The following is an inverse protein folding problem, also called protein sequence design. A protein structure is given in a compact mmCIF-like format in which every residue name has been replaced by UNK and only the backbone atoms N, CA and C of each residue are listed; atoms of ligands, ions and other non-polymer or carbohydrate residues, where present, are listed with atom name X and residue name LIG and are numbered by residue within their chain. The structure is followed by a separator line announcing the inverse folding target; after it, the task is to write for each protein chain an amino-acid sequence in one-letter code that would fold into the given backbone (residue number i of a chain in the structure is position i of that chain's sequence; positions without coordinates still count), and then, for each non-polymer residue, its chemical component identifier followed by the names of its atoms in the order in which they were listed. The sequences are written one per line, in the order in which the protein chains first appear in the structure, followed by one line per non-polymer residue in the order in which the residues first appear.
data_IF_600759173356
#
_entry.id   IF_600759173356
#
_cell.length_a   1.000
_cell.length_b   1.000
_cell.length_c   1.000
_cell.angle_alpha   90.00
_cell.angle_beta   90.00
_cell.angle_gamma   90.00
#
_symmetry.space_group_name_H-M   'P 1'
#
loop_
_entity.id
_entity.type
_entity.pdbx_description
1 polymer ?
#
# COMPACT_ATOMS: atom_id res chain seq x y z
N UNK A 1 23.88 4.20 27.56
CA UNK A 1 22.56 3.50 28.84
C UNK A 1 21.56 3.58 27.68
N UNK A 2 20.64 4.49 27.20
CA UNK A 2 19.59 4.64 26.70
C UNK A 2 19.08 3.75 25.65
N UNK A 3 19.44 3.51 24.87
CA UNK A 3 19.42 1.78 24.10
C UNK A 3 18.33 1.46 24.78
N UNK A 4 19.02 0.66 25.60
CA UNK A 4 18.20 -0.61 26.63
C UNK A 4 17.09 -0.18 27.83
N UNK A 5 16.68 1.25 27.82
CA UNK A 5 15.61 1.84 28.68
C UNK A 5 14.71 2.28 27.19
N UNK A 6 14.72 2.24 25.89
CA UNK A 6 13.54 2.09 24.91
C UNK A 6 13.25 0.71 24.62
N UNK A 7 14.53 -0.16 24.01
CA UNK A 7 14.80 -1.71 24.16
C UNK A 7 13.88 -2.43 24.63
N UNK A 8 13.49 -2.06 26.30
CA UNK A 8 13.33 -3.50 27.27
C UNK A 8 11.43 -2.87 27.23
N UNK A 9 11.00 -1.55 27.19
CA UNK A 9 9.57 -1.68 27.29
C UNK A 9 8.82 -1.83 25.92
N UNK A 10 10.27 -1.45 24.72
CA UNK A 10 9.25 -2.36 23.20
C UNK A 10 9.15 -3.43 23.09
N UNK A 11 10.26 -4.23 23.58
CA UNK A 11 10.38 -6.19 24.00
C UNK A 11 9.12 -6.30 24.80
N UNK A 12 8.70 -5.81 26.09
CA UNK A 12 7.82 -5.80 26.73
C UNK A 12 6.45 -5.85 26.22
N UNK A 13 6.26 -4.69 25.88
CA UNK A 13 4.94 -4.57 24.80
C UNK A 13 4.71 -5.40 24.06
N UNK A 14 5.52 -5.74 22.74
CA UNK A 14 5.85 -6.95 22.20
C UNK A 14 5.53 -8.42 22.50
N UNK A 15 6.07 -8.57 23.53
CA UNK A 15 5.42 -9.95 24.60
C UNK A 15 4.44 -9.96 25.28
N UNK A 16 3.83 -8.70 25.70
CA UNK A 16 2.38 -9.00 25.97
C UNK A 16 1.67 -8.90 25.12
N UNK A 17 2.02 -8.65 24.19
CA UNK A 17 0.35 -8.39 23.04
C UNK A 17 0.85 -9.66 22.45
N UNK A 18 1.63 -10.98 21.82
CA UNK A 18 2.00 -11.95 21.56
C UNK A 18 1.36 -12.97 22.96
N UNK A 19 1.48 -12.29 24.07
CA UNK A 19 0.84 -13.78 25.51
C UNK A 19 -0.61 -13.41 25.26
N UNK A 20 -1.31 -11.98 25.04
CA UNK A 20 -2.73 -11.69 24.81
C UNK A 20 -3.31 -11.79 23.54
N UNK A 21 -2.83 -12.74 22.37
CA UNK A 21 -3.37 -13.28 20.94
C UNK A 21 -2.73 -14.79 20.91
N UNK A 22 -3.56 -15.58 22.12
CA UNK A 22 -2.82 -16.74 22.11
C UNK A 22 -2.86 -18.33 21.13
N UNK A 23 -3.86 -17.65 20.35
CA UNK A 23 -4.42 -18.58 19.10
C UNK A 23 -4.80 -18.15 17.91
N UNK A 24 -4.35 -18.41 16.67
CA UNK A 24 -5.46 -18.26 14.89
C UNK A 24 -4.68 -17.00 14.63
N UNK A 25 -4.68 -16.05 14.71
CA UNK A 25 -5.04 -14.62 13.75
C UNK A 25 -3.40 -14.52 13.13
N UNK A 26 -2.35 -14.95 13.51
CA UNK A 26 -0.62 -14.73 13.08
C UNK A 26 -0.34 -15.94 12.96
N UNK A 27 -0.67 -16.86 12.14
CA UNK A 27 -0.48 -17.84 11.56
C UNK A 27 1.16 -17.21 11.17
N UNK A 28 2.30 -18.02 11.18
CA UNK A 28 3.19 -17.74 10.03
C UNK A 28 2.70 -17.51 8.16
N UNK A 29 2.30 -18.35 8.02
CA UNK A 29 1.42 -18.05 6.91
C UNK A 29 0.81 -16.69 6.74
N UNK A 30 -0.35 -16.57 7.48
CA UNK A 30 -0.75 -15.07 7.31
C UNK A 30 -0.01 -13.89 7.57
N UNK A 31 1.46 -14.28 8.45
CA UNK A 31 2.40 -12.95 8.52
C UNK A 31 3.26 -13.01 6.80
N UNK A 32 3.05 -14.11 6.24
CA UNK A 32 3.98 -13.90 5.34
C UNK A 32 3.18 -13.50 4.22
N UNK A 33 1.48 -13.65 4.67
CA UNK A 33 0.81 -12.98 3.24
C UNK A 33 0.29 -11.78 3.17
N UNK A 34 0.55 -10.54 4.62
CA UNK A 34 0.40 -9.55 4.73
C UNK A 34 1.37 -8.80 4.49
N UNK A 35 2.20 -9.33 4.94
CA UNK A 35 3.63 -8.07 5.79
C UNK A 35 4.58 -8.75 4.25
N UNK A 36 4.56 -9.52 3.49
CA UNK A 36 6.04 -10.03 2.41
C UNK A 36 6.33 -8.64 2.16
N UNK A 37 5.69 -7.74 1.22
CA UNK A 37 6.64 -6.50 0.85
C UNK A 37 7.41 -5.56 2.02
N UNK A 38 6.80 -6.02 3.58
CA UNK A 38 7.77 -4.92 3.96
C UNK A 38 9.24 -6.54 4.73
N UNK A 39 8.78 -7.44 4.93
CA UNK A 39 9.61 -8.82 4.90
C UNK A 39 10.69 -8.66 4.11
N UNK A 40 10.40 -8.68 2.73
CA UNK A 40 10.95 -8.83 1.93
C UNK A 40 11.55 -7.82 0.50
N UNK A 41 10.66 -6.98 0.29
CA UNK A 41 11.05 -6.11 -0.68
C UNK A 41 11.18 -4.40 -0.58
N UNK A 42 10.93 -4.37 0.38
CA UNK A 42 11.89 -3.20 1.09
C UNK A 42 12.61 -2.92 1.98
N UNK A 43 13.24 -4.16 2.52
CA UNK A 43 14.80 -4.71 2.67
C UNK A 43 15.46 -4.46 1.82
N UNK A 44 15.06 -5.87 0.60
CA UNK A 44 15.70 -5.68 -0.63
C UNK A 44 16.14 -4.12 -1.61
N UNK A 45 14.96 -3.45 -1.34
CA UNK A 45 15.11 -2.18 -1.58
C UNK A 45 16.40 -1.10 -1.22
N UNK A 46 16.25 -1.34 0.49
CA UNK A 46 17.05 -0.70 1.06
C UNK A 46 18.14 -1.71 0.86
N UNK A 47 18.58 -2.30 0.57
CA UNK A 47 19.77 -3.14 0.42
C UNK A 47 20.48 -2.97 -0.65
N UNK A 48 19.83 -2.10 -1.99
CA UNK A 48 20.36 -1.52 -3.40
C UNK A 48 21.07 -0.47 -2.98
N UNK A 49 19.89 0.94 -2.15
CA UNK A 49 20.39 1.80 -1.63
C UNK A 49 21.83 1.74 -0.98
N UNK A 50 22.00 0.81 -0.07
CA UNK A 50 23.61 0.72 0.75
C UNK A 50 24.27 0.10 0.58
N UNK A 51 24.02 -0.71 -0.71
CA UNK A 51 25.41 -1.53 -1.93
C UNK A 51 25.88 0.36 -2.37
N UNK A 52 25.12 0.97 -2.87
CA UNK A 52 25.29 2.37 -3.85
C UNK A 52 26.05 3.27 -2.87
N UNK A 53 25.59 3.79 -1.69
CA UNK A 53 26.50 4.35 -0.77
C UNK A 53 27.61 4.28 0.05
N UNK A 54 27.34 2.61 0.57
CA UNK A 54 28.36 1.96 1.33
C UNK A 54 29.67 1.13 0.29
N UNK A 55 28.85 0.38 -0.32
CA UNK A 55 30.08 -0.62 -0.86
C UNK A 55 30.30 0.37 -2.18
N UNK A 56 29.85 0.75 -3.12
CA UNK A 56 30.10 0.87 -4.79
C UNK A 56 30.56 2.54 -4.46
N UNK A 57 30.73 3.48 -3.18
CA UNK A 57 31.07 4.61 -3.20
C UNK A 57 30.64 6.09 -4.22
N UNK A 58 29.24 5.52 -4.68
CA UNK A 58 28.45 6.44 -5.34
C UNK A 58 28.79 6.14 -6.54
N UNK A 59 29.16 5.16 -7.10
CA UNK A 59 29.80 4.82 -8.90
C UNK A 59 28.76 4.12 -9.56
N UNK A 60 27.75 3.23 -8.54
CA UNK A 60 27.07 2.53 -9.16
C UNK A 60 25.74 3.40 -9.37
N UNK A 61 25.14 4.52 -10.09
CA UNK A 61 24.24 5.06 -9.86
C UNK A 61 22.50 4.34 -10.73
N UNK A 62 23.14 3.22 -11.79
CA UNK A 62 22.12 2.79 -12.14
C UNK A 62 21.50 1.23 -11.01
N UNK A 63 22.16 1.22 -9.86
CA UNK A 63 21.64 0.23 -9.10
C UNK A 63 20.38 0.93 -8.16
N UNK A 64 20.42 2.72 -7.83
CA UNK A 64 19.36 3.13 -7.56
C UNK A 64 18.20 2.82 -8.18
N UNK A 65 18.27 2.76 -9.78
CA UNK A 65 16.85 2.43 -10.67
C UNK A 65 15.74 1.39 -9.63
N UNK A 66 16.38 -0.07 -9.69
CA UNK A 66 15.89 -1.12 -9.26
C UNK A 66 15.93 -1.05 -7.60
N UNK A 67 16.83 0.03 -6.99
CA UNK A 67 16.38 0.66 -5.52
C UNK A 67 14.87 0.87 -5.46
N UNK A 68 15.01 2.26 -5.57
CA UNK A 68 14.04 3.09 -5.65
C UNK A 68 12.71 2.86 -6.41
N UNK A 69 12.58 1.58 -7.20
CA UNK A 69 11.52 0.75 -7.67
C UNK A 69 11.18 -0.14 -6.80
N UNK A 70 11.55 -0.88 -6.34
CA UNK A 70 11.46 -1.76 -5.41
C UNK A 70 10.89 -1.34 -3.95
N UNK A 71 11.72 -0.29 -3.70
CA UNK A 71 11.26 0.81 -1.98
C UNK A 71 9.83 1.46 -2.39
N UNK A 72 9.73 2.30 -3.52
CA UNK A 72 7.98 2.60 -3.29
C UNK A 72 7.53 1.91 -3.68
N UNK A 73 7.90 0.42 -4.89
CA UNK A 73 6.48 -0.52 -4.90
C UNK A 73 6.40 -1.38 -3.81
N UNK A 74 7.29 -1.76 -2.53
CA UNK A 74 7.00 -2.31 -1.89
C UNK A 74 5.85 -1.66 -0.73
N UNK A 75 6.47 -0.26 -0.72
CA UNK A 75 5.52 0.33 0.08
C UNK A 75 3.72 0.47 -0.74
N UNK A 76 3.66 0.72 -1.68
CA UNK A 76 2.64 0.67 -2.22
C UNK A 76 1.74 -1.00 -2.13
N UNK A 77 2.74 -2.20 -2.53
CA UNK A 77 2.27 -3.27 -2.01
C UNK A 77 1.56 -3.44 -0.37
N UNK A 78 2.59 -2.65 0.61
CA UNK A 78 2.28 -2.92 2.03
C UNK A 78 0.95 -1.82 2.33
N UNK A 79 0.80 -0.91 1.80
CA UNK A 79 -0.85 -0.37 1.63
C UNK A 79 -1.98 -1.50 1.06
N UNK A 80 -1.61 -1.69 -0.11
CA UNK A 80 -2.49 -2.34 -0.62
C UNK A 80 -2.68 -3.64 0.24
N UNK A 81 -1.82 -4.91 0.76
CA UNK A 81 -2.35 -5.89 1.78
C UNK A 81 -2.90 -5.23 2.81
N UNK A 82 -2.63 -3.72 3.60
CA UNK A 82 -3.44 -3.58 4.79
C UNK A 82 -4.90 -2.46 4.30
N UNK A 83 -5.14 -2.55 2.88
CA UNK A 83 -6.42 -1.69 2.97
C UNK A 83 -7.29 -2.94 2.30
N UNK A 84 -6.57 -4.17 1.68
CA UNK A 84 -7.43 -4.93 0.80
C UNK A 84 -7.87 -4.34 -0.53
N UNK A 85 -7.09 -3.18 -1.11
CA UNK A 85 -7.21 -2.63 -2.09
C UNK A 85 -6.37 -2.54 -3.64
N UNK A 86 -6.08 -3.38 -3.74
CA UNK A 86 -5.03 -3.70 -5.35
C UNK A 86 -5.70 -3.09 -6.65
N UNK A 87 -6.86 -2.81 -6.63
CA UNK A 87 -7.54 -1.90 -7.92
C UNK A 87 -7.41 -0.36 -7.93
N UNK A 88 -7.38 0.34 -6.59
CA UNK A 88 -7.12 1.73 -6.85
C UNK A 88 -5.50 2.32 -6.69
N UNK A 89 -4.46 0.98 -5.91
CA UNK A 89 -3.24 1.18 -5.51
C UNK A 89 -2.20 0.64 -6.69
N UNK A 90 -2.57 0.21 -7.63
CA UNK A 90 -1.79 -0.27 -8.99
C UNK A 90 -1.12 0.61 -9.60
N UNK A 91 -1.65 1.82 -9.78
CA UNK A 91 -0.99 3.33 -10.23
C UNK A 91 0.26 3.87 -9.46
N UNK A 92 0.44 3.05 -8.31
CA UNK A 92 1.49 3.46 -7.66
C UNK A 92 2.56 2.39 -8.25
N UNK A 93 2.63 1.54 -8.95
CA UNK A 93 3.86 1.25 -9.57
C UNK A 93 4.57 2.06 -10.72
N UNK A 94 3.53 2.80 -11.44
CA UNK A 94 3.86 3.39 -12.73
C UNK A 94 5.12 4.55 -11.25
N UNK A 95 4.36 5.27 -10.47
CA UNK A 95 4.74 6.11 -9.57
C UNK A 95 6.58 5.60 -8.70
N UNK A 96 6.47 4.31 -8.63
CA UNK A 96 7.57 3.46 -8.23
C UNK A 96 8.72 3.68 -9.36
N UNK A 97 8.36 3.51 -10.86
CA UNK A 97 9.06 3.36 -12.22
C UNK A 97 9.85 5.41 -11.84
N UNK A 98 8.65 5.98 -12.18
CA UNK A 98 9.40 7.01 -11.81
C UNK A 98 10.30 7.75 -10.81
N UNK A 99 10.14 7.07 -9.49
CA UNK A 99 10.61 7.18 -8.39
C UNK A 99 11.99 6.64 -8.84
N UNK A 100 12.58 5.41 -9.36
CA UNK A 100 13.78 4.74 -9.19
C UNK A 100 14.29 5.84 -10.61
N UNK A 101 13.72 6.53 -11.49
CA UNK A 101 14.27 7.11 -12.53
C UNK A 101 14.71 8.03 -12.16
N UNK A 102 14.12 9.02 -11.02
CA UNK A 102 14.27 10.10 -10.49
C UNK A 102 15.46 10.12 -9.48
N UNK A 103 15.69 8.97 -8.56
CA UNK A 103 16.90 8.65 -8.49
C UNK A 103 18.47 8.63 -8.92
N UNK A 104 18.09 8.18 -10.39
CA UNK A 104 18.79 7.84 -11.50
C UNK A 104 19.54 9.57 -12.23
N UNK A 105 18.44 10.50 -12.06
CA UNK A 105 18.36 11.82 -12.24
C UNK A 105 19.14 12.38 -11.30
N UNK A 106 18.94 12.58 -10.10
CA UNK A 106 19.62 13.08 -9.20
C UNK A 106 20.95 12.77 -8.73
N UNK A 107 21.17 11.17 -9.08
CA UNK A 107 22.51 11.14 -8.43
C UNK A 107 23.49 10.69 -9.67
N UNK A 108 22.74 10.58 -10.77
CA UNK A 108 23.61 10.48 -12.01
C UNK A 108 23.58 11.32 -12.97
N UNK A 109 24.25 12.37 -12.69
CA UNK A 109 24.82 13.63 -13.15
C UNK A 109 23.59 14.58 -14.03
N UNK A 110 21.76 14.38 -13.28
CA UNK A 110 20.75 15.51 -13.86
C UNK A 110 20.71 15.61 -15.47
N UNK A 111 20.58 14.58 -16.19
CA UNK A 111 20.09 14.58 -17.39
C UNK A 111 18.90 14.85 -17.92
N UNK A 112 18.91 15.85 -18.36
CA UNK A 112 17.78 16.61 -18.30
C UNK A 112 16.75 15.77 -19.26
N UNK A 113 17.38 14.97 -20.39
CA UNK A 113 16.00 14.06 -20.85
C UNK A 113 15.39 13.25 -20.25
N UNK A 114 16.06 12.60 -18.86
CA UNK A 114 15.49 11.73 -18.04
C UNK A 114 14.07 12.36 -17.97
N UNK A 115 13.67 13.77 -17.33
CA UNK A 115 13.12 14.71 -16.60
C UNK A 115 11.75 13.91 -17.47
N UNK A 116 11.43 13.58 -18.57
CA UNK A 116 10.37 13.71 -19.80
C UNK A 116 9.96 12.28 -19.16
N UNK A 117 10.67 11.01 -19.40
CA UNK A 117 9.55 9.87 -18.52
C UNK A 117 9.05 10.24 -17.22
N UNK A 118 10.23 10.25 -16.46
CA UNK A 118 9.69 10.96 -14.91
C UNK A 118 8.39 11.73 -14.87
N UNK A 119 8.21 12.99 -15.40
CA UNK A 119 7.08 13.80 -15.58
C UNK A 119 5.68 12.72 -15.89
N UNK A 120 5.85 12.16 -17.39
CA UNK A 120 5.15 11.66 -17.81
C UNK A 120 4.55 10.12 -16.83
N UNK A 121 5.13 9.55 -16.34
CA UNK A 121 4.89 8.80 -15.55
C UNK A 121 4.41 8.89 -14.33
N UNK A 122 4.42 9.97 -13.56
CA UNK A 122 4.18 10.67 -12.30
C UNK A 122 2.75 11.02 -12.79
N UNK A 123 2.96 11.60 -13.33
CA UNK A 123 1.28 12.35 -14.05
C UNK A 123 0.03 11.44 -14.47
N UNK A 124 0.74 10.36 -15.12
CA UNK A 124 0.34 9.06 -15.43
C UNK A 124 -0.54 8.57 -14.25
N UNK A 125 0.46 7.85 -13.39
CA UNK A 125 0.54 7.46 -11.98
C UNK A 125 -1.25 8.23 -11.45
N UNK A 126 -0.85 9.64 -11.47
CA UNK A 126 -1.46 10.56 -10.51
C UNK A 126 -2.77 10.43 -10.88
N UNK A 127 -3.08 10.48 -12.38
CA UNK A 127 -4.18 10.61 -12.99
C UNK A 127 -5.06 9.40 -13.08
N UNK A 128 -3.92 8.03 -12.73
CA UNK A 128 -4.89 6.67 -12.71
C UNK A 128 -5.57 6.53 -11.46
N UNK A 129 -4.41 7.16 -10.02
CA UNK A 129 -4.90 7.29 -9.23
C UNK A 129 -5.95 8.02 -8.89
N UNK A 130 -6.49 8.69 -9.08
CA UNK A 130 -7.71 9.78 -9.21
C UNK A 130 -8.67 8.51 -9.97
N UNK A 131 -8.86 8.62 -11.19
CA UNK A 131 -9.86 7.98 -11.73
C UNK A 131 -10.21 6.43 -11.21
N UNK A 132 -9.02 5.67 -10.44
CA UNK A 132 -9.39 4.98 -9.75
C UNK A 132 -10.11 4.87 -8.45
N UNK A 133 -9.49 5.41 -7.68
CA UNK A 133 -10.21 5.88 -6.30
C UNK A 133 -11.63 6.43 -6.28
N UNK A 134 -11.76 7.49 -7.50
CA UNK A 134 -13.11 7.74 -7.88
C UNK A 134 -14.21 6.15 -7.97
N UNK A 135 -13.65 6.14 -9.15
CA UNK A 135 -14.42 4.67 -9.78
C UNK A 135 -14.68 3.21 -8.18
N UNK A 136 -13.83 3.30 -7.68
CA UNK A 136 -14.11 2.97 -6.68
C UNK A 136 -15.04 3.01 -5.54
N UNK A 137 -14.90 4.66 -5.13
CA UNK A 137 -15.92 4.90 -4.43
C UNK A 137 -17.01 4.86 -4.89
N UNK A 138 -17.57 5.32 -6.42
CA UNK A 138 -19.03 4.79 -6.71
C UNK A 138 -19.40 3.45 -7.17
N UNK A 139 -18.62 2.73 -7.23
CA UNK A 139 -19.04 1.34 -7.52
C UNK A 139 -19.25 0.82 -6.16
N UNK A 140 -18.79 0.76 -5.14
CA UNK A 140 -18.97 0.17 -3.91
C UNK A 140 -20.08 0.62 -3.16
N UNK A 141 -20.22 1.83 -3.40
CA UNK A 141 -20.83 2.47 -2.16
C UNK A 141 -22.13 3.10 -2.24
N UNK A 142 -22.33 3.28 -3.82
CA UNK A 142 -23.52 3.80 -3.75
C UNK A 142 -24.79 3.22 -4.98
N UNK A 143 -24.66 2.29 -5.63
CA UNK A 143 -25.29 1.91 -6.63
C UNK A 143 -25.92 0.75 -6.30
N UNK A 144 -25.53 -0.79 -6.00
CA UNK A 144 -25.51 -2.16 -6.07
C UNK A 144 -26.39 -2.12 -4.74
N UNK A 145 -25.76 -2.73 -3.27
CA UNK A 145 -26.20 -3.28 -2.24
C UNK A 145 -27.13 -2.16 -1.20
N UNK A 146 -26.63 -1.08 -0.47
CA UNK A 146 -26.74 -0.55 0.31
C UNK A 146 -28.78 -0.03 -0.05
N UNK A 147 -28.18 0.80 -1.31
CA UNK A 147 -30.23 1.25 -2.10
C UNK A 147 -31.02 -0.33 -1.81
N UNK A 148 -30.59 -1.04 -2.79
CA UNK A 148 -31.68 -2.36 -2.81
C UNK A 148 -31.77 -2.93 -0.89
N UNK A 149 -30.57 -2.85 -0.18
CA UNK A 149 -30.82 -3.23 1.20
C UNK A 149 -32.53 -2.46 1.91
N UNK A 150 -31.90 -1.17 1.31
CA UNK A 150 -32.98 0.38 1.99
C UNK A 150 -34.03 -0.40 1.23
N UNK A 151 -34.03 -0.03 0.25
CA UNK A 151 -35.85 -0.57 -1.06
C UNK A 151 -36.28 -1.62 0.00
N UNK A 152 -35.55 -2.86 -0.18
CA UNK A 152 -36.21 -4.45 0.91
C UNK A 152 -36.62 -4.36 1.93
N UNK A 153 -35.77 -3.45 2.98
CA UNK A 153 -36.08 -2.52 4.41
C UNK A 153 -37.31 -1.94 4.27
N UNK A 154 -37.62 -1.19 3.69
CA UNK A 154 -38.50 -0.76 3.01
C UNK A 154 -39.53 -0.72 2.74
N UNK A 155 -39.67 -1.52 1.52
CA UNK A 155 -40.57 -2.63 1.06
C UNK A 155 -41.33 -3.67 1.71
N UNK A 156 -40.53 -4.12 3.05
CA UNK A 156 -41.11 -4.96 3.95
C UNK A 156 -41.53 -3.85 5.26
N UNK A 157 -41.33 -3.13 5.34
CA UNK A 157 -41.75 -2.36 6.09
C UNK A 157 -43.30 -1.57 6.01
N UNK A 158 -43.45 -1.43 4.64
CA UNK A 158 -44.69 -1.19 4.12
C UNK A 158 -45.16 -2.47 3.74
N UNK A 159 -45.02 -3.70 3.64
CA UNK A 159 -45.68 -5.00 3.57
C UNK A 159 -46.18 -5.24 5.21
N UNK A 160 -45.79 -5.09 5.88
CA UNK A 160 -46.04 -5.21 7.26
C UNK A 160 -47.25 -4.14 7.68
N UNK A 161 -47.35 -3.32 7.31
CA UNK A 161 -48.44 -2.16 7.46
C UNK A 161 -49.69 -2.35 6.68
N UNK A 162 -49.72 -2.87 5.83
CA UNK A 162 -50.78 -3.08 4.91
C UNK A 162 -51.08 -4.57 5.01
N UNK A 163 -50.62 -4.90 5.88
CA UNK A 163 -51.46 -6.41 6.47
C UNK A 163 -52.86 -6.05 7.70
N UNK A 164 -53.90 -5.79 7.53
CA UNK A 164 -55.13 -6.05 7.70
C UNK A 164 -55.79 -4.89 8.26
N UNK A 165 -56.99 -4.66 7.28
CA UNK A 165 -58.10 -3.92 7.68
C UNK A 165 -59.24 -5.16 7.27
N UNK A 166 -59.42 -5.99 7.81
CA UNK A 166 -60.66 -7.04 7.54
C UNK A 166 -61.25 -6.93 8.94
N UNK A 167 -62.45 -5.89 9.06
CA UNK A 167 -63.37 -6.16 9.99
C UNK A 167 -64.15 -5.09 9.97
#
# INVERSE_FOLDING_TARGET
MVKKAIIGPVLLLIGLYFLLNPAGEMSPGYIFAHFWPTLFVIPLGLFFHWMHFSMLSRKGVGLLVPGGILLVSGIFCQIAMLMNNWGSIWPGFLLAAAAGLFELYWFGGRNKWLLIPIYILTILSMLFFVVFSIGNLMSETFLGQPILAIVLVLAGFVLMMSRKKST
#
